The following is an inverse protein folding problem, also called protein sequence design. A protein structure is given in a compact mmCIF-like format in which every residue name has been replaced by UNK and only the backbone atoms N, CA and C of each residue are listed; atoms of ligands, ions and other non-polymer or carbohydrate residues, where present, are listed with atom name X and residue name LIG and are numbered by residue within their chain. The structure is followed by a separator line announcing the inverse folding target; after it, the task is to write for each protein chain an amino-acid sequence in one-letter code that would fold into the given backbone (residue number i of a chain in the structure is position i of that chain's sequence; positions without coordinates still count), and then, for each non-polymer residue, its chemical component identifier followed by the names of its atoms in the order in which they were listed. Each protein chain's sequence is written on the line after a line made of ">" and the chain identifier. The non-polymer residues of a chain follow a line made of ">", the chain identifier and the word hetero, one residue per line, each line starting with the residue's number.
data_IF_560830542599
#
_entry.id   IF_560830542599
#
_cell.length_a   1.000
_cell.length_b   1.000
_cell.length_c   1.000
_cell.angle_alpha   90.00
_cell.angle_beta   90.00
_cell.angle_gamma   90.00
#
_symmetry.space_group_name_H-M   'P 1'
#
loop_
_entity.id
_entity.type
_entity.pdbx_description
1 polymer ?
#
# COMPACT_ATOMS: atom_id res chain seq x y z
N UNK A 1 -1.62 9.44 -9.06
CA UNK A 1 -1.26 8.23 -7.63
C UNK A 1 -0.37 10.08 -6.92
N UNK A 2 -0.76 9.80 -5.86
CA UNK A 2 0.07 10.92 -4.52
C UNK A 2 1.48 10.81 -4.89
N UNK A 3 2.50 9.49 -4.71
CA UNK A 3 3.69 9.42 -4.78
C UNK A 3 4.41 9.94 -6.25
N UNK A 4 3.73 9.93 -7.35
CA UNK A 4 4.09 10.56 -8.68
C UNK A 4 4.00 11.87 -8.56
N UNK A 5 3.24 12.62 -7.65
CA UNK A 5 3.43 13.85 -7.65
C UNK A 5 4.55 14.53 -6.52
N UNK A 6 4.41 13.65 -5.60
CA UNK A 6 5.71 13.73 -4.17
C UNK A 6 7.08 13.79 -5.10
N UNK A 7 7.16 13.06 -6.40
CA UNK A 7 8.23 12.61 -7.09
C UNK A 7 8.49 13.67 -7.68
N UNK A 8 8.47 14.90 -7.46
CA UNK A 8 8.17 15.51 -9.03
C UNK A 8 8.09 17.45 -7.63
N UNK A 9 9.04 17.23 -6.66
CA UNK A 9 9.51 18.10 -6.19
C UNK A 9 8.90 18.74 -4.86
N UNK A 10 8.33 17.54 -4.44
CA UNK A 10 7.71 16.96 -2.99
C UNK A 10 8.41 16.53 -2.19
N UNK A 11 8.23 15.66 -1.20
CA UNK A 11 9.03 15.03 -0.57
C UNK A 11 9.85 14.04 -1.06
N UNK A 12 9.55 13.46 -2.15
CA UNK A 12 9.92 12.25 -3.20
C UNK A 12 8.70 10.92 -2.94
N UNK A 13 9.21 10.38 -3.84
CA UNK A 13 8.46 8.79 -3.20
C UNK A 13 8.87 8.02 -2.78
N UNK A 14 7.30 7.54 -1.50
CA UNK A 14 7.21 6.73 -0.56
C UNK A 14 6.88 5.56 -1.45
N UNK A 15 8.01 3.95 -0.63
CA UNK A 15 6.73 2.73 -1.04
C UNK A 15 6.04 2.15 0.26
N UNK A 16 6.57 3.35 1.80
CA UNK A 16 5.45 3.26 3.08
C UNK A 16 4.44 3.83 2.57
N UNK A 17 4.49 5.16 1.81
CA UNK A 17 3.17 5.96 1.73
C UNK A 17 1.90 4.61 0.84
N UNK A 18 3.04 4.49 -0.69
CA UNK A 18 2.14 3.45 -1.59
C UNK A 18 1.30 2.40 -0.84
N UNK A 19 2.22 1.92 0.08
CA UNK A 19 1.87 0.43 0.65
C UNK A 19 0.43 1.48 1.99
N UNK A 20 0.34 1.83 2.72
CA UNK A 20 -0.39 2.31 3.81
C UNK A 20 -1.99 2.79 2.31
N UNK A 21 -1.50 3.26 1.06
CA UNK A 21 -2.57 3.48 0.51
C UNK A 21 -3.08 2.52 -0.10
N UNK A 22 -2.54 1.32 -0.54
CA UNK A 22 -2.68 -0.22 -1.10
C UNK A 22 -3.37 -0.80 0.04
N UNK A 23 -3.12 -0.62 1.53
CA UNK A 23 -4.14 -1.26 2.72
C UNK A 23 -5.34 -0.73 2.35
N UNK A 24 -5.43 0.83 3.16
CA UNK A 24 -6.28 0.99 2.89
C UNK A 24 -7.43 1.18 1.73
N UNK A 25 -7.53 1.17 0.51
CA UNK A 25 -8.04 0.60 -0.68
C UNK A 25 -8.46 -0.43 -0.77
N UNK A 26 -7.81 -1.92 0.12
CA UNK A 26 -8.16 -2.76 0.13
C UNK A 26 -8.99 -2.71 1.24
N UNK A 27 -9.05 -2.21 2.53
CA UNK A 27 -9.65 -2.20 3.75
C UNK A 27 -11.75 -1.62 2.94
N UNK A 28 -11.47 -0.73 2.89
CA UNK A 28 -12.53 0.33 2.25
C UNK A 28 -13.05 -0.61 1.23
N UNK A 29 -12.61 -1.52 0.00
CA UNK A 29 -13.72 -2.35 -0.45
C UNK A 29 -14.56 -3.39 -0.03
N UNK A 30 -13.52 -4.11 1.11
CA UNK A 30 -13.69 -5.47 1.85
C UNK A 30 -15.05 -4.53 2.71
N UNK A 31 -14.90 -3.77 3.33
CA UNK A 31 -15.76 -2.86 4.52
C UNK A 31 -17.11 -2.98 3.43
N UNK A 32 -16.75 -2.38 1.82
CA UNK A 32 -18.00 -1.89 1.24
C UNK A 32 -19.18 -3.19 0.41
N UNK A 33 -17.68 -4.06 -0.09
CA UNK A 33 -18.22 -5.27 0.01
C UNK A 33 -18.76 -6.50 0.94
N UNK A 34 -19.03 -6.57 2.12
CA UNK A 34 -19.39 -6.67 3.37
C UNK A 34 -18.43 -8.21 3.68
N UNK A 35 -17.00 -8.06 2.62
CA UNK A 35 -16.16 -9.19 3.25
C UNK A 35 -15.55 -8.81 4.42
N UNK A 36 -15.59 -7.61 5.00
CA UNK A 36 -15.13 -7.34 6.41
C UNK A 36 -16.25 -6.57 7.55
N UNK A 37 -16.72 -6.64 8.57
CA UNK A 37 -17.58 -6.42 9.55
C UNK A 37 -17.58 -5.45 10.37
N UNK A 38 -17.77 -4.00 9.21
CA UNK A 38 -18.29 -2.65 10.19
C UNK A 38 -17.81 -3.09 11.77
N UNK A 39 -19.15 -3.84 12.10
CA UNK A 39 -19.07 -3.66 13.82
C UNK A 39 -17.92 -4.63 14.40
N UNK A 40 -17.43 -5.79 13.56
CA UNK A 40 -16.53 -6.59 14.21
C UNK A 40 -15.26 -5.34 14.20
N UNK A 41 -14.02 -4.91 12.79
CA UNK A 41 -13.77 -3.53 13.07
C UNK A 41 -14.08 -2.37 14.11
N UNK A 42 -15.31 -1.66 14.18
CA UNK A 42 -15.03 -0.95 15.53
C UNK A 42 -14.68 -1.24 16.42
N UNK A 43 -14.88 -2.70 17.05
CA UNK A 43 -14.37 -3.40 18.69
C UNK A 43 -13.07 -3.51 18.78
N UNK A 44 -12.49 -4.06 17.65
CA UNK A 44 -11.58 -5.02 17.79
C UNK A 44 -10.32 -4.42 16.81
N UNK A 45 -10.49 -3.13 15.94
CA UNK A 45 -9.43 -2.33 15.32
C UNK A 45 -7.97 -2.84 15.59
N UNK A 46 -7.13 -3.11 15.18
CA UNK A 46 -5.42 -3.06 15.24
C UNK A 46 -4.99 -2.97 14.10
N UNK A 47 -3.84 -1.70 13.62
CA UNK A 47 -3.13 -1.49 12.59
C UNK A 47 -2.76 -2.60 11.55
N UNK A 48 -1.95 -3.55 12.64
CA UNK A 48 -0.88 -4.49 12.56
C UNK A 48 -1.54 -5.69 11.57
N UNK A 49 -3.05 -5.85 12.41
CA UNK A 49 -4.03 -6.31 11.43
C UNK A 49 -4.42 -6.08 9.62
N UNK A 50 -3.87 -5.31 9.38
CA UNK A 50 -4.27 -4.19 8.31
C UNK A 50 -3.39 -3.85 7.48
N UNK A 51 -1.83 -3.71 8.27
CA UNK A 51 -0.92 -3.09 7.54
C UNK A 51 0.34 -3.68 8.02
N UNK A 52 1.22 -4.32 7.07
CA UNK A 52 2.66 -4.80 7.86
C UNK A 52 3.44 -4.06 8.21
N UNK A 53 4.52 -3.79 8.83
CA UNK A 53 5.65 -3.11 9.37
C UNK A 53 5.77 -2.32 8.24
N UNK A 54 6.04 -1.39 7.59
CA UNK A 54 6.88 -0.38 6.41
C UNK A 54 8.26 -0.43 6.68
N UNK A 55 8.83 -0.49 7.80
CA UNK A 55 10.06 -0.58 8.18
C UNK A 55 10.69 -0.79 6.72
N UNK A 56 11.92 0.04 6.64
CA UNK A 56 13.03 -0.21 5.25
C UNK A 56 12.68 -0.54 4.07
N UNK A 57 11.35 0.07 3.58
CA UNK A 57 10.92 0.43 2.48
C UNK A 57 11.96 1.81 1.51
N UNK A 58 12.11 1.81 0.35
CA UNK A 58 12.82 2.70 -0.39
C UNK A 58 11.99 4.83 0.02
N UNK A 59 12.24 5.20 0.42
CA UNK A 59 11.71 6.87 0.61
C UNK A 59 12.48 7.70 -0.08
N UNK A 60 11.47 8.98 -0.16
CA UNK A 60 11.70 10.30 -0.38
C UNK A 60 13.14 9.82 -1.80
N UNK A 61 12.85 8.88 -2.58
CA UNK A 61 12.86 9.26 -4.25
C UNK A 61 12.78 10.16 -5.01
N UNK A 62 13.56 10.79 -5.62
CA UNK A 62 13.45 11.59 -6.77
C UNK A 62 12.79 11.22 -7.95
N UNK A 63 12.10 11.81 -8.56
CA UNK A 63 11.30 10.92 -10.29
C UNK A 63 12.36 10.45 -11.07
N UNK A 64 13.22 10.91 -11.33
CA UNK A 64 14.41 10.76 -12.14
C UNK A 64 15.25 9.50 -11.62
N UNK A 65 15.14 9.06 -10.15
CA UNK A 65 15.48 7.69 -9.29
C UNK A 65 14.90 7.07 -9.28
N UNK A 66 13.34 7.41 -9.65
CA UNK A 66 12.21 6.35 -9.81
C UNK A 66 11.85 5.98 -11.17
N UNK A 67 12.47 6.57 -12.22
CA UNK A 67 12.55 6.31 -13.68
C UNK A 67 13.59 5.59 -13.43
N UNK A 68 14.66 5.87 -13.31
CA UNK A 68 15.91 5.21 -13.47
C UNK A 68 15.95 3.66 -13.07
N UNK A 69 15.38 3.37 -11.79
CA UNK A 69 15.26 1.83 -10.94
C UNK A 69 14.13 1.37 -11.29
N UNK A 70 12.96 2.13 -11.71
CA UNK A 70 11.88 1.21 -11.79
C UNK A 70 11.06 1.42 -13.30
N UNK A 71 11.81 2.47 -13.98
CA UNK A 71 10.85 2.08 -15.31
C UNK A 71 9.75 3.79 -15.51
N UNK A 72 9.74 4.08 -14.14
CA UNK A 72 8.68 4.75 -14.10
C UNK A 72 7.28 4.29 -13.79
N UNK A 73 5.64 5.01 -13.60
CA UNK A 73 5.03 4.26 -13.19
C UNK A 73 4.18 3.16 -13.66
N UNK A 74 4.10 3.20 -15.53
CA UNK A 74 3.47 2.18 -15.78
C UNK A 74 4.60 0.94 -16.48
N UNK A 75 5.69 0.82 -16.21
CA UNK A 75 6.61 0.32 -16.62
C UNK A 75 6.31 -1.61 -15.41
N UNK A 76 6.32 -2.55 -16.08
CA UNK A 76 6.29 -3.72 -15.78
C UNK A 76 7.32 -3.77 -14.29
N UNK A 77 8.47 -3.16 -13.70
CA UNK A 77 9.13 -2.98 -12.57
C UNK A 77 8.75 -2.68 -11.29
N UNK A 78 8.07 -1.28 -12.00
CA UNK A 78 7.12 -0.73 -10.78
C UNK A 78 6.18 -1.77 -10.68
N UNK A 79 4.77 -2.14 -11.80
CA UNK A 79 4.16 -2.92 -11.27
C UNK A 79 4.34 -4.00 -10.60
N UNK A 80 5.09 -4.62 -10.54
CA UNK A 80 5.92 -5.88 -10.07
C UNK A 80 6.07 -5.61 -8.53
N UNK A 81 6.51 -4.46 -8.53
CA UNK A 81 7.00 -3.81 -6.74
C UNK A 81 5.54 -3.59 -6.05
N UNK A 82 4.91 -3.32 -6.65
CA UNK A 82 3.48 -2.51 -6.34
C UNK A 82 2.47 -3.65 -5.80
N UNK A 83 2.59 -5.14 -6.94
CA UNK A 83 1.81 -6.15 -6.85
C UNK A 83 2.51 -7.04 -5.48
N UNK A 84 3.71 -7.16 -5.51
CA UNK A 84 4.38 -7.61 -4.19
C UNK A 84 4.13 -7.14 -2.91
N UNK A 85 4.18 -5.93 -2.78
CA UNK A 85 3.79 -5.07 -1.84
C UNK A 85 2.54 -5.40 -1.38
N UNK A 86 1.45 -5.45 -2.27
CA UNK A 86 0.03 -5.86 -2.10
C UNK A 86 0.03 -7.46 -1.63
N UNK A 87 0.43 -8.08 -2.34
CA UNK A 87 0.97 -9.21 -1.30
C UNK A 87 0.88 -9.88 -0.34
N UNK A 88 2.01 -8.68 0.02
CA UNK A 88 2.21 -9.03 1.77
C UNK A 88 1.49 -8.42 2.67
N UNK A 89 0.96 -7.33 1.62
CA UNK A 89 -0.46 -6.57 2.75
C UNK A 89 -1.65 -7.28 2.56
N UNK A 90 -1.93 -8.56 1.83
CA UNK A 90 -3.21 -9.28 1.49
C UNK A 90 -3.09 -10.91 2.91
N UNK A 91 -1.50 -10.35 2.91
CA UNK A 91 -1.75 -11.85 3.89
C UNK A 91 -1.53 -11.06 5.45
N UNK A 92 -1.96 -9.90 5.65
CA UNK A 92 -2.19 -9.59 6.91
C UNK A 92 -3.21 -9.78 7.54
N UNK A 93 -3.41 -10.22 9.07
CA UNK A 93 -4.47 -11.34 9.61
C UNK A 93 -6.08 -10.55 9.52
N UNK A 94 -6.03 -9.21 9.62
CA UNK A 94 -7.12 -8.82 9.30
C UNK A 94 -7.91 -9.15 7.38
N UNK A 95 -7.22 -9.26 6.71
CA UNK A 95 -7.66 -9.54 5.12
C UNK A 95 -7.55 -11.18 4.63
N UNK A 96 -7.40 -12.06 5.80
CA UNK A 96 -7.36 -13.28 5.90
C UNK A 96 -8.55 -14.16 6.18
N UNK A 97 -9.64 -12.97 6.83
CA UNK A 97 -10.65 -13.62 7.76
C UNK A 97 -11.75 -13.02 7.33
N UNK A 98 -12.75 -13.68 6.06
CA UNK A 98 -13.96 -13.13 5.84
C UNK A 98 -15.01 -13.99 6.79
N UNK A 99 -16.46 -13.86 6.89
CA UNK A 99 -16.89 -14.64 8.04
C UNK A 99 -17.08 -15.83 8.08
#
# INVERSE_FOLDING_TARGET
>A
MKEWRDSDGGSGWSFADLGADLAGIEFADRLLTKRLSLQAVSRDFRLDDFLPPLTGLEEGLPRDEVVRRFGGMSAPRMNQTIESLRKTILECPGFRGGP
#
